data_IF_206299664837
#
_entry.id   IF_206299664837
#
_cell.length_a   1.000
_cell.length_b   1.000
_cell.length_c   1.000
_cell.angle_alpha   90.00
_cell.angle_beta   90.00
_cell.angle_gamma   90.00
#
_symmetry.space_group_name_H-M   'P 1'
#
loop_
_entity.id
_entity.type
_entity.pdbx_description
1 polymer ?
#
# COMPACT_ATOMS: atom_id res chain seq x y z
N UNK A 1 15.50 -11.19 -1.75
CA UNK A 1 14.49 -10.80 -0.53
C UNK A 1 13.33 -9.82 -1.19
N UNK A 2 13.93 -9.07 -1.51
CA UNK A 2 13.20 -7.33 -1.85
C UNK A 2 11.97 -7.95 -3.06
N UNK A 3 12.55 -8.58 -3.58
CA UNK A 3 11.39 -9.59 -5.17
C UNK A 3 10.63 -10.24 -4.62
N UNK A 4 11.14 -10.62 -3.57
CA UNK A 4 9.98 -12.25 -3.41
C UNK A 4 9.14 -11.46 -2.61
N UNK A 5 9.24 -10.37 -1.41
CA UNK A 5 8.08 -9.82 -0.64
C UNK A 5 7.26 -8.44 -1.43
N UNK A 6 8.03 -8.12 -3.04
CA UNK A 6 6.88 -7.11 -3.85
C UNK A 6 6.37 -8.07 -4.48
N UNK A 7 6.31 -9.66 -4.89
CA UNK A 7 5.62 -10.33 -5.26
C UNK A 7 5.02 -10.92 -4.55
N UNK A 8 4.98 -11.28 -3.12
CA UNK A 8 4.12 -11.81 -2.46
C UNK A 8 2.59 -10.41 -1.78
N UNK A 9 3.28 -9.53 -2.46
CA UNK A 9 2.35 -7.85 -1.97
C UNK A 9 1.41 -7.70 -3.32
N UNK A 10 2.05 -7.91 -4.36
CA UNK A 10 1.34 -8.11 -5.55
C UNK A 10 0.34 -8.75 -5.88
N UNK A 11 0.10 -10.33 -5.16
CA UNK A 11 -0.22 -11.37 -5.31
C UNK A 11 -1.50 -10.95 -4.30
N UNK A 12 -1.31 -10.22 -3.21
CA UNK A 12 -2.31 -10.16 -2.43
C UNK A 12 -3.15 -8.20 -2.75
N UNK A 13 -2.66 -8.05 -3.65
CA UNK A 13 -2.96 -6.78 -4.50
C UNK A 13 -4.31 -7.16 -5.03
N UNK A 14 -3.51 -8.30 -6.39
CA UNK A 14 -4.54 -8.86 -7.19
C UNK A 14 -5.48 -9.33 -6.31
N UNK A 15 -5.47 -10.46 -5.45
CA UNK A 15 -6.28 -11.52 -4.79
C UNK A 15 -7.68 -10.58 -4.33
N UNK A 16 -7.26 -8.87 -3.52
CA UNK A 16 -7.82 -8.25 -3.17
C UNK A 16 -8.95 -7.11 -4.20
N UNK A 17 -8.74 -7.62 -5.29
CA UNK A 17 -9.64 -7.04 -6.23
C UNK A 17 -8.78 -6.22 -7.39
N UNK A 18 -7.73 -5.60 -6.91
CA UNK A 18 -7.01 -4.88 -7.62
C UNK A 18 -6.51 -5.06 -8.81
N UNK A 19 -6.98 -4.27 -10.17
CA UNK A 19 -6.51 -4.41 -11.19
C UNK A 19 -5.60 -3.52 -12.15
N UNK A 20 -5.22 -4.11 -13.04
CA UNK A 20 -4.01 -2.93 -14.07
C UNK A 20 -4.82 -2.09 -14.67
N UNK A 21 -3.79 -1.05 -14.76
CA UNK A 21 -4.11 0.62 -14.35
C UNK A 21 -5.16 1.24 -13.47
N UNK A 22 -5.55 0.70 -12.37
CA UNK A 22 -6.07 0.95 -10.84
C UNK A 22 -4.82 1.94 -10.70
N UNK A 23 -5.04 2.83 -9.45
CA UNK A 23 -4.09 3.69 -8.80
C UNK A 23 -4.62 3.34 -7.17
N UNK A 24 -3.14 2.68 -6.47
CA UNK A 24 -2.95 2.41 -5.21
C UNK A 24 -2.14 3.46 -4.71
N UNK A 25 -2.93 3.76 -3.76
CA UNK A 25 -2.58 4.86 -2.59
C UNK A 25 -1.13 3.62 -1.79
N UNK A 26 0.08 4.41 -1.62
CA UNK A 26 1.37 3.91 -0.69
C UNK A 26 1.16 4.49 0.32
N UNK A 27 0.91 4.55 1.56
CA UNK A 27 1.16 5.09 3.20
C UNK A 27 2.53 4.67 3.70
N UNK A 28 3.75 5.37 3.63
CA UNK A 28 4.76 4.58 4.31
C UNK A 28 6.10 5.61 4.11
N UNK A 29 6.23 5.84 5.63
CA UNK A 29 7.70 6.36 5.87
C UNK A 29 8.87 5.99 4.42
N UNK A 30 9.68 6.73 4.55
CA UNK A 30 10.86 6.50 3.30
C UNK A 30 11.51 5.74 4.17
N UNK A 31 11.41 4.44 3.29
CA UNK A 31 12.15 2.99 3.66
C UNK A 31 12.04 1.56 3.10
N UNK A 32 12.76 0.51 2.93
CA UNK A 32 12.61 -0.16 2.65
C UNK A 32 11.55 -0.73 1.84
N UNK A 33 10.64 -0.65 2.73
CA UNK A 33 9.23 -1.05 2.37
C UNK A 33 8.45 -0.55 1.47
N UNK A 34 8.65 0.95 1.36
CA UNK A 34 8.22 1.81 0.66
C UNK A 34 8.46 1.04 -0.77
N UNK A 35 10.40 0.46 -1.05
CA UNK A 35 10.38 0.36 -2.29
C UNK A 35 9.40 -1.28 -2.35
N UNK A 36 9.77 -1.31 -1.17
CA UNK A 36 8.75 -3.03 -2.25
C UNK A 36 7.46 -2.92 -2.03
N UNK A 37 6.78 -1.97 -1.80
CA UNK A 37 5.51 -1.74 -2.02
C UNK A 37 5.22 -0.94 -3.31
N UNK A 38 6.13 0.20 -3.73
CA UNK A 38 6.07 0.51 -5.29
C UNK A 38 6.24 -0.70 -6.23
N UNK A 39 7.30 -1.75 -6.12
CA UNK A 39 7.11 -2.93 -7.25
C UNK A 39 6.33 -3.74 -6.82
N UNK A 40 5.65 -3.95 -5.69
CA UNK A 40 4.32 -4.57 -5.27
C UNK A 40 2.93 -4.07 -6.21
N UNK A 41 3.16 -3.29 -6.26
CA UNK A 41 2.10 -2.32 -7.52
C UNK A 41 2.71 -2.11 -8.76
N UNK A 42 3.60 -1.71 -8.93
CA UNK A 42 4.29 -2.08 -10.56
C UNK A 42 3.86 -3.23 -10.89
N UNK A 43 3.99 -4.92 -10.06
CA UNK A 43 4.20 -6.00 -10.13
C UNK A 43 2.48 -6.61 -10.49
N UNK A 44 1.70 -5.75 -9.84
CA UNK A 44 0.38 -5.89 -9.88
C UNK A 44 -0.02 -5.17 -11.02
N UNK A 45 0.65 -4.28 -11.81
CA UNK A 45 0.13 -3.82 -13.26
C UNK A 45 -0.37 -2.31 -13.00
N UNK A 46 -0.40 -1.99 -11.66
CA UNK A 46 -1.17 -0.68 -11.05
C UNK A 46 -0.52 0.54 -10.87
N UNK A 47 -0.57 1.41 -10.70
CA UNK A 47 -0.13 2.52 -11.29
C UNK A 47 0.09 3.04 -8.95
N UNK A 48 0.59 3.72 -8.71
CA UNK A 48 1.31 3.74 -7.32
C UNK A 48 0.96 5.48 -7.15
N UNK A 49 0.18 6.15 -5.74
CA UNK A 49 0.50 7.33 -5.54
C UNK A 49 1.21 7.34 -3.65
N UNK A 50 2.16 7.67 -4.14
CA UNK A 50 3.22 7.93 -2.87
C UNK A 50 2.57 9.41 -1.44
N UNK A 51 2.18 8.47 -0.45
CA UNK A 51 1.98 9.56 0.39
C UNK A 51 2.42 9.32 1.72
N UNK A 52 3.03 10.71 2.56
CA UNK A 52 4.03 10.56 2.81
C UNK A 52 3.31 10.32 4.60
N UNK A 53 2.93 9.33 5.65
CA UNK A 53 2.01 9.49 6.77
C UNK A 53 2.55 10.71 7.92
N UNK A 54 3.76 11.22 7.89
CA UNK A 54 3.86 12.57 8.49
C UNK A 54 3.04 13.60 8.15
N UNK A 55 2.24 13.58 6.78
CA UNK A 55 1.56 14.31 6.26
C UNK A 55 0.11 14.61 7.50
N UNK A 56 -0.65 15.76 7.92
CA UNK A 56 -1.63 16.26 8.63
C UNK A 56 -2.77 15.32 8.02
N UNK A 57 -3.75 14.72 9.13
CA UNK A 57 -4.20 14.13 8.41
C UNK A 57 -5.47 14.61 7.25
N UNK A 58 -5.59 15.80 7.57
CA UNK A 58 -6.81 16.53 6.71
C UNK A 58 -6.19 16.32 5.25
N UNK A 59 -4.48 16.75 5.24
CA UNK A 59 -4.01 16.34 4.04
C UNK A 59 -4.37 15.15 3.25
N UNK A 60 -3.81 14.11 3.95
CA UNK A 60 -3.90 12.78 3.30
C UNK A 60 -5.12 12.61 3.03
N UNK A 61 -5.94 12.73 3.60
CA UNK A 61 -7.79 12.48 3.43
C UNK A 61 -8.47 13.14 2.24
N UNK A 62 -7.64 14.52 2.31
CA UNK A 62 -7.94 15.50 0.68
C UNK A 62 -7.27 14.78 -0.68
N UNK A 63 -5.85 13.80 -0.36
CA UNK A 63 -5.37 13.24 -1.40
C UNK A 63 -6.04 12.15 -1.58
N UNK A 64 -6.15 11.44 -0.75
CA UNK A 64 -7.44 10.26 -1.22
C UNK A 64 -8.34 10.38 -1.60
N UNK A 65 -9.72 11.65 -1.40
CA UNK A 65 -10.57 12.29 -1.69
C UNK A 65 -10.35 12.14 -3.43
N UNK A 66 -9.45 13.24 -3.71
CA UNK A 66 -9.23 13.73 -4.77
C UNK A 66 -8.86 12.42 -5.92
N UNK A 67 -7.91 11.49 -5.44
CA UNK A 67 -6.75 10.84 -5.82
C UNK A 67 -8.03 9.23 -6.75
N UNK A 68 -9.23 8.95 -5.03
CA UNK A 68 -10.15 7.92 -5.39
C UNK A 68 -8.96 6.59 -5.56
N UNK A 69 -8.07 6.06 -5.14
CA UNK A 69 -7.66 5.03 -5.15
C UNK A 69 -8.06 3.79 -5.07
N UNK A 70 -7.94 2.76 -5.64
CA UNK A 70 -8.39 1.95 -5.29
C UNK A 70 -8.49 0.63 -4.52
N UNK A 71 -7.35 1.00 -3.64
CA UNK A 71 -7.17 0.22 -2.38
C UNK A 71 -5.64 1.51 -1.44
N UNK A 72 -5.59 0.94 -0.32
CA UNK A 72 -4.49 1.61 0.21
C UNK A 72 -3.44 0.33 0.54
N UNK A 73 -2.37 0.61 0.43
CA UNK A 73 -1.40 -0.34 1.02
C UNK A 73 -0.19 0.15 1.93
N UNK A 74 0.36 -0.31 3.00
CA UNK A 74 0.36 0.43 3.96
C UNK A 74 1.40 -1.24 5.44
N UNK A 75 1.67 0.03 5.93
CA UNK A 75 2.17 -1.07 7.44
C UNK A 75 1.02 -1.50 8.25
N UNK A 76 0.85 -2.85 9.09
CA UNK A 76 0.40 -3.48 9.94
C UNK A 76 0.49 -2.56 11.24
N UNK A 77 1.38 -2.01 11.34
CA UNK A 77 1.32 -0.98 12.64
C UNK A 77 0.44 0.45 12.18
N UNK A 78 0.11 0.49 11.12
CA UNK A 78 -0.85 1.91 10.90
C UNK A 78 -2.56 1.08 10.92
N UNK A 79 -2.73 -0.41 10.82
CA UNK A 79 -4.14 -1.00 10.56
C UNK A 79 -5.32 -0.20 11.44
N UNK A 80 -5.26 0.57 12.57
CA UNK A 80 -5.88 1.01 13.27
C UNK A 80 -6.52 2.65 12.62
N UNK A 81 -5.63 3.26 11.97
CA UNK A 81 -5.53 4.42 11.25
C UNK A 81 -6.43 3.91 9.56
N UNK A 82 -5.74 2.66 9.00
CA UNK A 82 -6.40 2.36 7.63
C UNK A 82 -6.89 0.76 7.72
N UNK A 83 -8.02 0.94 8.69
CA UNK A 83 -8.77 -0.60 8.62
C UNK A 83 -8.94 -1.57 7.46
N UNK A 84 -9.09 -0.63 6.22
CA UNK A 84 -8.94 -1.42 5.29
C UNK A 84 -8.22 -1.84 4.14
N UNK A 85 -7.53 -1.27 4.82
CA UNK A 85 -5.52 -1.07 3.80
C UNK A 85 -5.38 -2.75 3.63
N UNK A 86 -4.48 -3.19 2.55
CA UNK A 86 -3.45 -4.04 2.51
C UNK A 86 -2.15 -3.67 3.28
N UNK A 87 -1.51 -4.69 3.79
CA UNK A 87 0.04 -4.63 4.35
C UNK A 87 1.00 -5.02 3.42
N UNK A 88 2.25 -4.45 3.55
CA UNK A 88 3.17 -5.12 3.06
C UNK A 88 3.92 -6.22 3.51
N UNK A 89 3.72 -6.28 5.04
CA UNK A 89 4.05 -7.50 6.30
C UNK A 89 3.39 -8.17 6.11
N UNK A 90 4.08 -9.38 6.26
CA UNK A 90 2.84 -10.20 6.56
C UNK A 90 2.45 -10.46 7.79
N UNK A 91 1.31 -10.91 8.20
CA UNK A 91 1.09 -11.29 9.23
C UNK A 91 1.52 -11.56 10.62
N UNK A 92 1.84 -10.50 11.67
CA UNK A 92 2.80 -11.03 12.95
C UNK A 92 2.22 -12.55 13.04
N UNK A 93 3.14 -13.67 13.51
CA UNK A 93 2.63 -15.25 14.10
C UNK A 93 1.66 -14.90 15.10
N UNK A 94 0.56 -15.19 14.72
CA UNK A 94 0.06 -15.03 15.82
C UNK A 94 -0.13 -16.36 17.02
N UNK A 95 0.50 -15.21 18.08
CA UNK A 95 0.62 -16.35 19.50
C UNK A 95 0.02 -17.45 20.13
#
# INVERSE_FOLDING_TARGET
ELDRRARESAGALRTAGIRPGQLVAVILPRSVDLVVAQLAVQQAGAAHLPIDPDYPEDRIAGMLQDARPAGILTHRALADRYPTALFTDAPAPQG
#
